data_IF_471024888974
#
_entry.id   IF_471024888974
#
_cell.length_a   1.000
_cell.length_b   1.000
_cell.length_c   1.000
_cell.angle_alpha   90.00
_cell.angle_beta   90.00
_cell.angle_gamma   90.00
#
_symmetry.space_group_name_H-M   'P 1'
#
loop_
_entity.id
_entity.type
_entity.pdbx_description
1 polymer ?
#
# COMPACT_ATOMS: atom_id res chain seq x y z
N UNK A 1 18.22 -7.90 -29.55
CA UNK A 1 17.68 -9.31 -30.62
C UNK A 1 15.74 -8.90 -30.61
N UNK A 2 15.86 -8.81 -32.07
CA UNK A 2 14.17 -8.52 -32.63
C UNK A 2 13.67 -10.06 -32.07
N UNK A 3 12.40 -9.86 -31.44
CA UNK A 3 11.82 -10.56 -30.78
C UNK A 3 11.61 -12.18 -31.83
N UNK A 4 11.65 -12.80 -32.36
CA UNK A 4 11.16 -14.93 -32.63
C UNK A 4 10.33 -14.87 -31.15
N UNK A 5 8.96 -15.31 -32.02
CA UNK A 5 7.85 -15.58 -30.83
C UNK A 5 8.00 -16.87 -30.34
N UNK A 6 9.07 -17.88 -30.50
CA UNK A 6 9.93 -18.82 -30.22
C UNK A 6 10.25 -18.75 -28.47
N UNK A 7 10.70 -17.19 -28.03
CA UNK A 7 10.93 -16.80 -27.07
C UNK A 7 9.81 -16.71 -25.57
N UNK A 8 8.50 -15.92 -26.21
CA UNK A 8 7.67 -14.90 -25.57
C UNK A 8 6.92 -16.14 -24.53
N UNK A 9 7.14 -15.36 -23.31
CA UNK A 9 6.71 -16.44 -21.91
C UNK A 9 5.81 -15.68 -21.52
N UNK A 10 4.51 -16.25 -20.77
CA UNK A 10 3.90 -15.74 -19.38
C UNK A 10 4.59 -16.55 -18.29
N UNK A 11 3.99 -16.20 -17.05
CA UNK A 11 3.67 -16.54 -15.56
C UNK A 11 2.31 -16.32 -14.91
N UNK A 12 2.08 -17.18 -14.80
CA UNK A 12 0.77 -16.73 -13.95
C UNK A 12 0.27 -17.56 -12.53
N UNK A 13 0.84 -16.52 -11.78
CA UNK A 13 0.83 -17.16 -10.00
C UNK A 13 -0.08 -16.63 -9.29
N UNK A 14 -0.23 -17.25 -8.02
CA UNK A 14 -1.48 -16.88 -7.28
C UNK A 14 -0.70 -16.08 -5.81
N UNK A 15 -1.42 -15.38 -5.14
CA UNK A 15 -1.30 -14.27 -3.97
C UNK A 15 0.43 -14.59 -3.49
N UNK A 16 1.02 -13.65 -4.92
CA UNK A 16 2.22 -13.37 -5.01
C UNK A 16 3.43 -14.52 -5.05
N UNK A 17 2.52 -15.60 -5.58
CA UNK A 17 3.59 -16.91 -5.15
C UNK A 17 4.16 -17.21 -6.89
N UNK A 18 5.25 -17.89 -6.59
CA UNK A 18 5.95 -18.49 -8.07
C UNK A 18 5.22 -19.10 -8.54
N UNK A 19 4.36 -19.33 -9.88
CA UNK A 19 3.88 -20.60 -10.34
C UNK A 19 4.68 -21.58 -10.40
N UNK A 20 4.35 -23.07 -10.50
CA UNK A 20 4.80 -24.30 -10.64
C UNK A 20 4.01 -25.06 -11.85
N UNK A 21 3.11 -25.16 -11.87
CA UNK A 21 1.96 -25.58 -13.12
C UNK A 21 1.75 -24.28 -14.33
N UNK A 22 1.79 -23.36 -13.87
CA UNK A 22 1.14 -22.04 -14.97
C UNK A 22 2.86 -20.96 -14.90
N UNK A 23 3.82 -21.30 -14.89
CA UNK A 23 4.67 -20.68 -15.28
C UNK A 23 5.21 -21.32 -16.91
N UNK A 24 6.07 -20.53 -17.55
CA UNK A 24 6.36 -20.83 -19.08
C UNK A 24 5.20 -20.76 -19.85
N UNK A 25 4.14 -20.18 -19.74
CA UNK A 25 3.08 -20.17 -20.70
C UNK A 25 3.49 -19.76 -21.88
N UNK A 26 3.15 -20.38 -23.11
CA UNK A 26 3.92 -20.05 -24.73
C UNK A 26 3.21 -20.55 -25.90
N UNK A 27 3.35 -19.79 -26.64
CA UNK A 27 2.26 -20.88 -27.64
C UNK A 27 1.15 -19.50 -28.47
N UNK A 28 2.42 -18.23 -28.00
CA UNK A 28 2.15 -17.02 -28.91
C UNK A 28 2.74 -16.93 -29.79
N UNK A 29 1.58 -16.53 -31.39
CA UNK A 29 2.18 -16.29 -32.46
C UNK A 29 2.67 -15.19 -32.49
N UNK A 30 3.92 -14.72 -33.79
CA UNK A 30 4.43 -13.19 -34.00
C UNK A 30 2.97 -12.41 -34.57
N UNK A 31 3.21 -11.34 -33.95
CA UNK A 31 2.60 -10.44 -35.06
C UNK A 31 0.87 -10.67 -34.98
N UNK A 32 0.04 -11.77 -33.84
CA UNK A 32 -0.99 -11.85 -33.86
C UNK A 32 -1.73 -12.15 -32.78
N UNK A 33 -3.19 -11.75 -31.96
CA UNK A 33 -3.73 -12.19 -31.03
C UNK A 33 -4.46 -13.15 -31.10
N UNK A 34 -3.62 -14.38 -30.27
CA UNK A 34 -4.55 -15.86 -30.15
C UNK A 34 -4.20 -16.24 -28.58
N UNK A 35 -5.13 -17.19 -27.89
CA UNK A 35 -5.30 -17.82 -27.15
C UNK A 35 -4.36 -18.84 -27.59
N UNK A 36 -3.76 -18.67 -25.94
CA UNK A 36 -2.63 -19.90 -25.52
C UNK A 36 -3.10 -20.81 -23.72
N UNK A 37 -3.22 -21.90 -23.51
CA UNK A 37 -2.79 -23.05 -22.43
C UNK A 37 -1.78 -23.38 -22.05
N UNK A 38 -0.87 -23.36 -23.75
CA UNK A 38 0.43 -24.57 -23.11
C UNK A 38 1.31 -23.73 -22.40
N UNK A 39 2.31 -24.65 -21.39
CA UNK A 39 3.40 -24.59 -21.49
C UNK A 39 4.86 -25.08 -22.20
N UNK A 40 5.96 -24.95 -21.76
CA UNK A 40 6.54 -24.96 -22.91
C UNK A 40 7.25 -26.97 -22.46
N UNK A 41 6.33 -27.42 -21.44
CA UNK A 41 6.89 -28.61 -21.49
C UNK A 41 4.95 -28.98 -22.40
N UNK A 42 4.49 -28.43 -23.10
CA UNK A 42 3.30 -29.06 -24.00
C UNK A 42 2.44 -29.43 -23.09
N UNK A 43 2.23 -29.16 -21.43
CA UNK A 43 1.14 -29.38 -20.69
C UNK A 43 0.04 -27.81 -20.41
N UNK A 44 -1.00 -28.18 -20.30
CA UNK A 44 -1.94 -27.13 -20.10
C UNK A 44 -1.32 -26.32 -18.51
N UNK A 45 -1.30 -24.78 -18.84
CA UNK A 45 -1.30 -23.97 -17.53
C UNK A 45 -2.27 -24.56 -16.50
N UNK A 46 -2.29 -24.53 -15.14
CA UNK A 46 -2.88 -24.44 -14.33
C UNK A 46 -2.68 -23.90 -13.22
N UNK A 47 -3.68 -23.56 -12.63
CA UNK A 47 -3.71 -22.64 -10.63
C UNK A 47 -4.41 -24.09 -10.30
N UNK A 48 -3.81 -23.87 -9.02
CA UNK A 48 -4.33 -24.92 -7.86
C UNK A 48 -4.87 -23.86 -6.98
N UNK A 49 -6.19 -24.33 -6.94
CA UNK A 49 -7.15 -23.51 -5.81
C UNK A 49 -7.31 -24.34 -4.64
N UNK A 50 -6.61 -24.81 -3.45
CA UNK A 50 -6.21 -25.36 -2.29
C UNK A 50 -7.85 -25.16 -1.65
N UNK A 51 -8.38 -23.81 -1.79
CA UNK A 51 -9.26 -23.11 -0.59
C UNK A 51 -10.60 -22.45 -1.35
N UNK A 52 -11.49 -22.24 -0.61
CA UNK A 52 -12.32 -21.04 -1.54
C UNK A 52 -12.28 -19.80 -0.99
N UNK A 53 -11.80 -18.87 -1.25
CA UNK A 53 -11.27 -17.35 -0.98
C UNK A 53 -11.08 -16.49 -1.97
N UNK A 54 -10.65 -15.21 -1.62
CA UNK A 54 -10.30 -13.99 -3.27
C UNK A 54 -8.59 -14.47 -3.18
N UNK A 55 -8.06 -14.24 -4.22
CA UNK A 55 -7.24 -14.55 -4.58
C UNK A 55 -6.45 -13.34 -5.65
N UNK A 56 -5.43 -12.58 -5.28
CA UNK A 56 -4.84 -12.10 -6.08
C UNK A 56 -4.43 -13.16 -7.06
N UNK A 57 -4.52 -12.81 -8.52
CA UNK A 57 -3.47 -12.91 -9.70
C UNK A 57 -1.85 -12.45 -10.19
N UNK A 58 -1.51 -12.93 -10.10
CA UNK A 58 -0.06 -12.25 -10.64
C UNK A 58 0.05 -12.89 -11.88
N UNK A 59 0.25 -11.50 -12.87
CA UNK A 59 0.55 -12.52 -14.30
C UNK A 59 2.11 -11.13 -14.51
N UNK A 60 2.83 -12.27 -14.76
CA UNK A 60 4.55 -11.72 -15.37
C UNK A 60 4.92 -12.14 -17.03
N UNK A 61 5.46 -11.84 -17.67
CA UNK A 61 6.54 -11.67 -18.64
C UNK A 61 7.94 -12.16 -18.53
N UNK A 62 8.32 -12.93 -19.37
CA UNK A 62 9.67 -13.38 -19.56
C UNK A 62 10.10 -12.43 -20.44
N UNK A 63 10.01 -12.01 -21.50
CA UNK A 63 10.08 -11.42 -22.43
C UNK A 63 9.54 -9.98 -22.59
N UNK A 64 10.46 -8.80 -23.27
CA UNK A 64 9.37 -8.01 -23.50
C UNK A 64 9.03 -7.81 -24.55
N UNK A 65 8.01 -6.90 -24.66
CA UNK A 65 7.33 -6.72 -26.18
C UNK A 65 6.03 -7.80 -26.42
N UNK A 66 6.12 -8.38 -25.16
CA UNK A 66 4.71 -9.62 -25.67
C UNK A 66 3.48 -8.70 -24.78
N UNK A 67 2.33 -8.71 -25.52
CA UNK A 67 1.01 -7.86 -25.32
C UNK A 67 0.08 -9.12 -24.83
N UNK A 68 -0.67 -9.00 -23.69
CA UNK A 68 -2.02 -9.71 -23.20
C UNK A 68 -3.09 -8.73 -22.93
N UNK A 69 -4.12 -9.33 -23.81
CA UNK A 69 -5.25 -8.05 -23.75
C UNK A 69 -6.02 -8.87 -22.93
N UNK A 70 -6.27 -10.48 -22.63
CA UNK A 70 -7.34 -11.17 -22.13
C UNK A 70 -7.04 -12.64 -21.14
N UNK A 71 -7.32 -12.55 -19.74
CA UNK A 71 -6.93 -14.06 -19.95
C UNK A 71 -8.30 -14.35 -19.25
N UNK A 72 -8.68 -15.74 -19.58
CA UNK A 72 -9.84 -16.37 -19.32
C UNK A 72 -9.39 -18.25 -18.10
N UNK A 73 -10.42 -17.75 -17.00
CA UNK A 73 -10.09 -18.93 -15.97
C UNK A 73 -11.45 -19.76 -16.49
N UNK A 74 -10.46 -21.17 -16.61
CA UNK A 74 -12.06 -22.22 -16.57
C UNK A 74 -11.28 -23.32 -15.90
N UNK A 75 -12.53 -24.31 -15.48
CA UNK A 75 -12.33 -25.78 -14.68
C UNK A 75 -12.08 -26.74 -15.89
N UNK A 76 -12.84 -26.70 -16.57
CA UNK A 76 -12.72 -27.38 -17.98
C UNK A 76 -11.28 -27.33 -19.08
N UNK A 77 -10.19 -27.54 -18.75
CA UNK A 77 -9.06 -27.75 -19.63
C UNK A 77 -8.89 -27.49 -20.76
N UNK A 78 -10.37 -28.14 -21.00
CA UNK A 78 -10.70 -28.76 -22.98
C UNK A 78 -10.58 -27.03 -23.72
N UNK A 79 -11.45 -26.92 -22.80
CA UNK A 79 -12.02 -25.19 -23.46
C UNK A 79 -10.85 -24.84 -23.62
N UNK A 80 -11.15 -24.11 -25.55
CA UNK A 80 -9.85 -22.71 -26.29
C UNK A 80 -11.13 -22.60 -26.69
N UNK A 81 -10.73 -20.88 -26.50
CA UNK A 81 -11.87 -19.53 -26.74
C UNK A 81 -11.54 -19.37 -28.37
N UNK A 82 -12.65 -18.77 -29.31
CA UNK A 82 -12.26 -18.59 -30.60
C UNK A 82 -12.65 -17.13 -30.67
N UNK A 83 -11.66 -16.49 -31.45
CA UNK A 83 -11.89 -15.00 -31.99
C UNK A 83 -11.16 -14.54 -30.64
N UNK A 84 -12.34 -13.43 -30.50
CA UNK A 84 -11.85 -12.29 -29.25
C UNK A 84 -12.44 -12.66 -27.63
N UNK A 85 -12.81 -14.73 -27.63
CA UNK A 85 -13.27 -14.97 -26.86
C UNK A 85 -14.70 -14.36 -26.02
N UNK A 86 -14.98 -15.44 -25.19
CA UNK A 86 -16.12 -14.51 -23.94
C UNK A 86 -16.62 -13.35 -24.15
N UNK A 87 -17.69 -13.11 -23.41
CA UNK A 87 -17.50 -11.68 -22.86
C UNK A 87 -16.74 -11.59 -21.31
N UNK A 88 -16.19 -10.64 -21.37
CA UNK A 88 -15.31 -10.56 -19.73
C UNK A 88 -16.61 -10.81 -18.73
N UNK A 89 -15.55 -11.28 -17.58
CA UNK A 89 -16.36 -11.51 -16.41
C UNK A 89 -16.77 -10.10 -16.49
N UNK A 90 -17.52 -10.13 -14.94
CA UNK A 90 -18.28 -8.03 -14.38
C UNK A 90 -16.50 -7.95 -13.51
N UNK A 91 -15.95 -7.14 -13.73
CA UNK A 91 -15.07 -6.78 -12.94
C UNK A 91 -16.14 -6.03 -11.88
N UNK A 92 -15.61 -6.03 -10.31
CA UNK A 92 -16.39 -5.78 -9.34
C UNK A 92 -15.81 -4.04 -9.04
N UNK A 93 -15.42 -3.26 -10.83
CA UNK A 93 -15.56 -1.67 -10.32
C UNK A 93 -16.78 -0.99 -10.25
N UNK A 94 -17.88 -2.21 -9.72
CA UNK A 94 -19.16 -1.44 -9.78
C UNK A 94 -19.07 -0.79 -8.24
N UNK A 95 -19.02 0.04 -8.05
CA UNK A 95 -19.70 0.70 -6.61
C UNK A 95 -20.26 -0.09 -6.22
N UNK A 96 -20.07 -0.52 -4.72
CA UNK A 96 -20.62 -1.16 -3.52
C UNK A 96 -21.86 0.00 -3.88
N UNK A 97 -23.16 -0.70 -3.46
CA UNK A 97 -24.73 -0.25 -2.97
C UNK A 97 -24.20 0.32 -1.59
N UNK A 98 -24.94 1.49 -1.26
CA UNK A 98 -24.83 1.95 -0.03
C UNK A 98 -25.09 0.90 0.89
N UNK A 99 -23.79 0.70 2.10
CA UNK A 99 -23.80 0.05 3.09
C UNK A 99 -23.19 0.60 4.28
N UNK A 100 -23.63 0.27 5.52
CA UNK A 100 -23.32 0.82 6.41
C UNK A 100 -22.08 0.05 7.44
N UNK A 101 -21.20 0.25 7.89
CA UNK A 101 -20.77 -0.57 9.10
C UNK A 101 -20.66 0.46 10.91
N UNK A 102 -20.50 -0.30 11.21
CA UNK A 102 -20.27 0.79 13.04
C UNK A 102 -18.40 0.09 13.54
N UNK A 103 -18.19 1.32 13.44
CA UNK A 103 -16.92 1.18 13.74
C UNK A 103 -16.62 1.61 15.65
N UNK A 104 -16.70 0.35 16.25
CA UNK A 104 -16.19 0.79 17.88
C UNK A 104 -15.07 0.44 18.18
N UNK A 105 -14.74 1.42 18.97
CA UNK A 105 -12.91 1.54 19.41
C UNK A 105 -13.07 1.57 20.74
N UNK A 106 -11.82 1.01 21.48
CA UNK A 106 -11.83 0.96 23.07
C UNK A 106 -9.89 0.93 23.17
N UNK A 107 -9.89 1.88 23.82
CA UNK A 107 -9.01 2.17 24.70
C UNK A 107 -8.35 2.07 26.00
N UNK A 108 -7.19 1.73 26.24
CA UNK A 108 -6.82 1.66 28.26
C UNK A 108 -6.76 3.49 28.68
N UNK A 109 -6.33 3.44 29.80
CA UNK A 109 -6.46 4.67 30.76
C UNK A 109 -5.24 5.68 30.04
N UNK A 110 -4.83 5.54 29.01
CA UNK A 110 -3.64 5.93 28.55
C UNK A 110 -3.75 6.56 27.14
N UNK A 111 -5.48 6.59 26.82
CA UNK A 111 -5.75 6.56 25.42
C UNK A 111 -5.25 5.98 24.40
N UNK A 112 -4.23 4.46 24.61
CA UNK A 112 -4.20 3.73 23.78
C UNK A 112 -5.13 2.88 23.02
N UNK A 113 -5.28 3.09 21.79
CA UNK A 113 -6.44 1.79 20.95
C UNK A 113 -6.40 0.42 21.24
N UNK A 114 -6.91 -0.20 22.56
CA UNK A 114 -6.99 -1.28 22.31
C UNK A 114 -7.25 -2.55 21.76
N UNK A 115 -8.86 -1.91 21.50
CA UNK A 115 -9.39 -2.64 20.32
C UNK A 115 -10.73 -2.04 19.39
N UNK A 116 -10.30 -2.40 18.58
CA UNK A 116 -11.53 -1.93 17.22
C UNK A 116 -12.54 -3.26 16.23
N UNK A 117 -13.59 -2.85 16.57
CA UNK A 117 -14.65 -3.84 16.58
C UNK A 117 -15.64 -3.08 14.98
N UNK A 118 -15.32 -3.70 13.91
CA UNK A 118 -16.36 -3.63 12.55
C UNK A 118 -17.52 -4.25 12.44
N UNK A 119 -18.62 -4.01 12.51
CA UNK A 119 -20.34 -4.53 12.15
C UNK A 119 -20.70 -4.05 11.34
N UNK A 120 -21.73 -5.09 10.42
CA UNK A 120 -22.21 -4.38 9.19
C UNK A 120 -21.88 -5.45 7.78
N UNK A 121 -21.85 -4.67 6.73
CA UNK A 121 -21.29 -4.83 5.34
C UNK A 121 -19.64 -5.54 5.62
N UNK A 122 -19.26 -5.25 6.58
CA UNK A 122 -17.29 -5.38 7.21
C UNK A 122 -17.79 -5.83 8.59
N UNK A 123 -16.72 -7.03 8.51
CA UNK A 123 -16.95 -7.78 9.62
C UNK A 123 -15.38 -7.78 9.74
N UNK A 124 -14.93 -7.28 11.07
CA UNK A 124 -13.25 -7.44 11.29
C UNK A 124 -12.86 -6.63 13.08
N UNK A 125 -12.61 -7.53 13.78
CA UNK A 125 -12.24 -7.41 15.22
C UNK A 125 -9.97 -7.20 15.06
N UNK A 126 -9.98 -6.13 15.61
CA UNK A 126 -8.52 -6.44 16.01
C UNK A 126 -8.22 -5.84 17.49
N UNK A 127 -7.10 -6.28 17.84
CA UNK A 127 -6.56 -5.91 19.60
C UNK A 127 -5.46 -5.68 19.58
N UNK A 128 -4.67 -5.24 20.49
CA UNK A 128 -3.60 -4.09 20.64
C UNK A 128 -3.21 -4.74 22.27
N UNK A 129 -1.73 -5.16 22.30
CA UNK A 129 -1.59 -5.23 23.54
C UNK A 129 0.16 -4.26 23.70
N UNK A 130 0.08 -3.68 24.02
CA UNK A 130 1.21 -2.87 24.88
C UNK A 130 1.85 -3.01 25.51
N UNK A 131 3.58 -2.50 26.00
CA UNK A 131 4.33 -2.44 26.88
C UNK A 131 4.15 -1.43 27.33
N UNK A 132 5.00 -1.18 28.33
CA UNK A 132 4.86 0.19 29.29
C UNK A 132 5.18 1.35 28.55
N UNK A 133 6.23 1.29 27.49
CA UNK A 133 6.79 2.61 26.89
C UNK A 133 5.97 2.34 25.17
N UNK A 134 4.45 1.98 25.18
CA UNK A 134 3.62 2.18 24.36
C UNK A 134 4.10 1.27 22.72
N UNK A 135 5.06 0.79 23.30
CA UNK A 135 5.05 -0.58 21.72
C UNK A 135 4.31 -1.69 21.45
N UNK A 136 3.46 -1.60 20.51
CA UNK A 136 2.95 -2.87 20.88
C UNK A 136 3.05 -3.82 20.47
N UNK A 137 3.28 -4.96 21.39
CA UNK A 137 3.41 -6.15 21.81
C UNK A 137 3.06 -7.16 20.90
N UNK A 138 1.88 -7.54 20.88
CA UNK A 138 0.62 -8.33 20.32
C UNK A 138 -0.26 -7.00 18.91
N UNK A 139 -0.25 -8.35 18.04
CA UNK A 139 -1.56 -7.16 17.39
C UNK A 139 -2.13 -8.63 16.84
N UNK A 140 -3.58 -8.93 16.95
CA UNK A 140 -4.90 -9.71 16.99
C UNK A 140 -5.45 -8.74 15.76
N UNK A 141 -6.00 -10.27 14.59
CA UNK A 141 -7.03 -9.48 13.60
C UNK A 141 -7.88 -10.65 13.17
N UNK A 142 -9.01 -10.36 13.40
CA UNK A 142 -9.88 -11.27 12.87
C UNK A 142 -10.61 -10.72 12.21
N UNK A 143 -10.67 -10.97 10.61
CA UNK A 143 -11.55 -10.58 9.50
C UNK A 143 -12.26 -11.86 8.96
N UNK A 144 -11.47 -12.99 8.29
CA UNK A 144 -11.88 -14.31 8.27
C UNK A 144 -11.86 -15.32 8.61
N UNK A 145 -10.05 -14.91 9.21
CA UNK A 145 -9.45 -15.78 9.98
C UNK A 145 -8.66 -15.44 11.30
N UNK A 146 -8.44 -15.79 12.44
CA UNK A 146 -7.46 -15.19 13.64
C UNK A 146 -6.35 -15.45 13.51
N UNK A 147 -5.84 -13.92 12.95
CA UNK A 147 -4.03 -13.92 13.13
C UNK A 147 -3.36 -13.30 14.30
N UNK A 148 -2.68 -13.64 14.81
CA UNK A 148 -1.70 -12.97 16.07
C UNK A 148 -0.30 -12.71 15.35
N UNK A 149 0.05 -11.47 15.66
CA UNK A 149 1.34 -11.38 15.37
C UNK A 149 2.00 -11.17 16.67
N UNK A 150 2.93 -11.52 16.87
CA UNK A 150 4.43 -10.77 18.75
C UNK A 150 5.16 -9.92 17.32
N UNK A 151 5.47 -9.04 18.60
CA UNK A 151 6.21 -7.99 18.19
C UNK A 151 7.20 -8.10 19.15
N UNK A 152 8.64 -7.96 18.75
CA UNK A 152 9.95 -7.44 19.83
C UNK A 152 10.76 -5.95 19.35
N UNK A 153 11.10 -5.58 20.76
CA UNK A 153 11.89 -4.27 20.28
C UNK A 153 13.34 -4.11 21.47
N UNK A 154 14.17 -3.13 20.87
CA UNK A 154 15.34 -3.06 21.79
C UNK A 154 15.10 -1.76 22.55
N UNK A 155 16.02 -1.30 23.54
CA UNK A 155 15.88 -0.60 24.62
C UNK A 155 16.00 0.48 23.83
N UNK A 156 15.90 1.02 22.27
CA UNK A 156 15.60 2.27 21.75
C UNK A 156 14.42 2.15 21.41
N UNK A 157 13.17 1.32 21.29
CA UNK A 157 11.94 1.36 21.21
C UNK A 157 12.46 0.92 19.13
N UNK A 158 12.78 0.34 18.86
CA UNK A 158 13.11 0.20 17.24
C UNK A 158 12.84 -1.24 17.40
N UNK A 159 11.54 -1.57 16.74
CA UNK A 159 11.56 -3.09 16.38
C UNK A 159 12.12 -3.72 15.65
N UNK A 160 12.40 -4.97 16.52
CA UNK A 160 13.45 -5.80 15.78
C UNK A 160 12.87 -7.52 15.16
N UNK A 161 11.79 -7.97 15.89
CA UNK A 161 11.27 -8.77 14.98
C UNK A 161 9.63 -8.53 15.31
N UNK A 162 9.20 -9.45 13.78
CA UNK A 162 7.65 -9.15 13.74
C UNK A 162 7.17 -10.82 13.49
N UNK A 163 6.59 -11.64 14.05
CA UNK A 163 5.91 -13.27 13.89
C UNK A 163 4.61 -13.29 13.95
N UNK A 164 4.11 -13.83 12.55
CA UNK A 164 2.83 -14.13 12.65
C UNK A 164 2.38 -15.58 13.06
N UNK A 165 1.61 -15.98 14.01
CA UNK A 165 1.86 -17.54 14.49
C UNK A 165 1.63 -18.40 13.58
N UNK A 166 0.51 -18.32 12.46
CA UNK A 166 0.26 -19.16 11.47
C UNK A 166 1.58 -19.38 10.13
N UNK A 167 2.18 -17.91 10.40
CA UNK A 167 3.43 -18.30 9.22
C UNK A 167 4.41 -18.79 9.80
N UNK A 168 4.99 -19.63 9.18
CA UNK A 168 6.55 -20.25 9.50
C UNK A 168 7.86 -19.15 9.31
N UNK A 169 7.10 -17.87 8.41
CA UNK A 169 8.33 -16.87 8.58
C UNK A 169 8.71 -15.94 9.94
N UNK A 170 9.55 -15.72 9.76
CA UNK A 170 9.76 -14.36 11.16
C UNK A 170 10.39 -13.36 10.37
N UNK A 171 9.85 -11.74 10.49
CA UNK A 171 10.50 -10.89 9.95
C UNK A 171 11.55 -9.90 11.08
N UNK A 172 12.52 -9.60 10.05
CA UNK A 172 13.34 -9.15 11.09
C UNK A 172 13.71 -7.51 10.53
N UNK A 173 14.18 -6.81 11.64
CA UNK A 173 13.86 -5.15 11.41
C UNK A 173 15.44 -4.80 11.71
N UNK A 174 15.61 -4.05 10.45
CA UNK A 174 17.42 -3.53 10.90
C UNK A 174 17.35 -1.81 10.59
N UNK A 175 18.06 -0.81 11.75
CA UNK A 175 18.06 -0.17 11.46
C UNK A 175 19.73 0.58 11.53
N UNK A 176 19.66 1.81 10.93
CA UNK A 176 21.10 2.63 11.09
C UNK A 176 20.96 3.10 12.17
N UNK A 177 22.33 3.82 12.59
CA UNK A 177 23.00 4.58 13.64
C UNK A 177 22.22 5.98 14.07
N UNK A 178 20.87 6.59 12.71
CA UNK A 178 20.25 7.63 13.09
C UNK A 178 18.80 7.06 13.56
N UNK A 179 18.61 5.49 13.44
CA UNK A 179 17.52 4.98 14.18
C UNK A 179 16.26 4.76 12.78
N UNK A 180 16.70 5.27 11.11
CA UNK A 180 16.12 4.87 10.24
C UNK A 180 16.29 3.27 9.98
N UNK A 181 14.57 2.69 9.73
CA UNK A 181 14.55 1.63 9.42
C UNK A 181 15.26 1.15 8.17
N UNK A 182 16.11 0.36 7.78
CA UNK A 182 16.79 0.29 6.67
C UNK A 182 16.34 -1.24 5.45
N UNK A 183 16.18 -1.90 6.55
CA UNK A 183 15.63 -3.69 6.14
C UNK A 183 14.18 -3.74 6.98
N UNK A 184 14.20 -4.89 6.25
CA UNK A 184 13.15 -5.88 6.74
C UNK A 184 13.44 -7.18 6.21
N UNK A 185 13.37 -8.11 6.44
CA UNK A 185 14.59 -9.13 5.70
C UNK A 185 13.62 -10.19 6.66
N UNK A 186 12.79 -11.35 5.67
CA UNK A 186 12.55 -13.05 6.27
C UNK A 186 13.52 -13.75 6.18
N UNK A 187 13.24 -14.62 7.57
CA UNK A 187 14.20 -15.39 7.87
C UNK A 187 15.40 -15.40 8.04
N UNK A 188 15.87 -14.30 8.43
CA UNK A 188 17.28 -13.76 9.06
C UNK A 188 17.67 -12.14 8.62
N UNK A 189 18.65 -12.28 8.53
CA UNK A 189 19.78 -10.96 8.20
C UNK A 189 20.02 -10.97 6.70
N UNK A 190 20.11 -12.62 6.49
CA UNK A 190 21.15 -12.82 5.25
C UNK A 190 19.53 -12.15 4.14
N UNK A 191 20.16 -11.40 2.74
CA UNK A 191 19.13 -11.19 1.80
C UNK A 191 18.57 -12.21 1.07
N UNK A 192 17.19 -12.29 0.97
CA UNK A 192 16.38 -13.03 0.72
C UNK A 192 15.00 -12.43 -0.06
N UNK A 193 14.23 -13.64 -1.08
CA UNK A 193 13.12 -12.59 -1.80
C UNK A 193 12.10 -12.30 -0.69
N UNK A 194 11.32 -11.73 -0.96
CA UNK A 194 10.40 -10.56 0.13
C UNK A 194 11.34 -9.31 1.05
N UNK A 195 12.89 -9.51 0.68
CA UNK A 195 13.55 -8.31 1.37
C UNK A 195 13.12 -6.83 1.04
N UNK A 196 12.75 -6.11 1.94
CA UNK A 196 12.42 -4.51 1.39
C UNK A 196 13.57 -3.98 1.97
N UNK A 197 14.05 -2.92 1.37
CA UNK A 197 15.17 -1.85 2.12
C UNK A 197 14.75 -0.23 1.44
N UNK A 198 15.46 0.07 2.53
CA UNK A 198 14.95 1.43 2.64
C UNK A 198 16.54 2.33 2.23
N UNK A 199 16.19 3.50 1.58
CA UNK A 199 17.40 4.23 1.78
C UNK A 199 17.42 5.35 2.01
N UNK A 200 17.77 6.33 2.99
CA UNK A 200 18.03 7.58 3.74
C UNK A 200 19.03 8.10 3.39
N UNK A 201 18.89 9.44 3.20
CA UNK A 201 19.81 10.64 2.65
C UNK A 201 20.45 11.22 4.23
N UNK A 202 21.63 11.87 4.00
CA UNK A 202 22.48 12.83 4.92
C UNK A 202 21.70 13.44 6.13
N UNK A 203 20.61 14.22 5.16
CA UNK A 203 19.15 14.50 6.15
C UNK A 203 18.33 13.79 6.64
N UNK A 204 18.50 12.42 6.78
CA UNK A 204 17.76 11.54 7.34
C UNK A 204 16.09 11.33 6.70
N UNK A 205 16.21 12.12 5.28
CA UNK A 205 14.70 11.46 4.48
C UNK A 205 14.80 10.46 3.37
N UNK A 206 13.91 9.32 3.61
CA UNK A 206 13.52 8.49 2.90
C UNK A 206 13.60 8.91 1.21
N UNK A 207 14.62 8.04 0.13
CA UNK A 207 14.80 8.75 -0.49
C UNK A 207 14.73 7.46 -2.31
N UNK A 208 14.62 6.09 -1.37
CA UNK A 208 14.74 4.87 -1.90
C UNK A 208 13.82 3.93 -1.11
N UNK A 209 13.10 3.05 -2.07
CA UNK A 209 12.10 1.94 -1.58
C UNK A 209 13.15 0.73 -2.82
N UNK A 210 12.97 -0.54 -2.17
CA UNK A 210 13.49 -1.49 -3.19
C UNK A 210 13.20 -2.65 -2.42
N UNK A 211 12.54 -4.10 -3.50
CA UNK A 211 12.31 -4.92 -2.74
C UNK A 211 13.28 -6.25 -3.45
N UNK A 212 13.77 -7.35 -2.58
CA UNK A 212 14.48 -8.58 -3.10
C UNK A 212 14.13 -9.49 -3.93
N UNK A 213 13.87 -9.97 -5.06
CA UNK A 213 13.04 -10.95 -6.01
C UNK A 213 13.61 -12.31 -5.55
N UNK A 214 14.69 -12.55 -4.52
CA UNK A 214 15.05 -13.89 -4.68
C UNK A 214 17.09 -13.57 -5.34
N UNK A 215 17.20 -12.79 -6.17
CA UNK A 215 17.78 -12.57 -7.10
C UNK A 215 18.73 -11.55 -7.00
N UNK A 216 18.16 -10.02 -7.17
CA UNK A 216 18.28 -8.59 -7.25
C UNK A 216 17.27 -7.56 -6.33
N UNK A 217 18.05 -6.81 -6.23
CA UNK A 217 17.29 -5.61 -5.58
C UNK A 217 16.48 -4.76 -6.84
N UNK A 218 15.39 -4.60 -6.86
CA UNK A 218 14.20 -3.78 -7.86
C UNK A 218 13.67 -2.48 -7.02
N UNK A 219 13.90 -1.34 -7.49
CA UNK A 219 13.26 -0.11 -7.14
C UNK A 219 11.42 -0.30 -7.04
N UNK A 220 11.37 0.29 -5.94
CA UNK A 220 9.75 0.19 -5.83
C UNK A 220 9.22 1.22 -5.81
N UNK A 221 9.95 2.24 -5.76
CA UNK A 221 9.88 3.80 -5.27
C UNK A 221 11.14 4.92 -5.39
N UNK A 222 11.33 5.88 -5.93
CA UNK A 222 12.19 6.90 -5.40
C UNK A 222 11.74 8.15 -4.83
N UNK A 223 12.48 9.19 -4.16
CA UNK A 223 11.88 10.18 -3.80
C UNK A 223 12.52 11.19 -3.90
N UNK A 224 12.64 12.51 -4.22
CA UNK A 224 13.23 13.56 -4.49
C UNK A 224 13.31 14.80 -3.57
N UNK A 225 13.92 15.23 -2.71
CA UNK A 225 12.96 17.04 -1.94
C UNK A 225 13.67 18.04 -2.13
N UNK A 226 13.27 19.12 -1.81
CA UNK A 226 13.60 20.54 -1.79
C UNK A 226 15.09 20.67 -1.00
N UNK A 227 15.46 21.58 -0.75
CA UNK A 227 15.93 22.35 -0.03
C UNK A 227 15.60 22.14 1.85
N UNK A 228 14.79 22.61 1.96
CA UNK A 228 13.58 22.11 3.26
C UNK A 228 12.98 20.73 3.66
N UNK A 229 13.23 19.84 2.41
CA UNK A 229 12.33 18.41 2.58
C UNK A 229 11.50 18.38 2.76
N UNK A 230 11.05 18.97 1.69
CA UNK A 230 9.59 18.97 1.26
C UNK A 230 9.39 17.96 -0.12
N UNK A 231 8.63 17.03 -0.27
CA UNK A 231 8.97 16.11 -1.38
C UNK A 231 8.26 16.92 -2.88
N UNK A 232 9.08 17.32 -3.49
CA UNK A 232 9.10 17.52 -5.10
C UNK A 232 9.06 16.05 -5.89
N UNK A 233 9.35 15.18 -5.89
CA UNK A 233 9.33 14.35 -6.60
C UNK A 233 8.83 12.78 -6.22
N UNK A 234 7.67 12.26 -6.82
CA UNK A 234 8.22 10.62 -6.74
C UNK A 234 8.24 9.71 -7.41
N UNK A 235 8.56 8.80 -7.76
CA UNK A 235 8.93 8.06 -9.10
C UNK A 235 7.99 6.84 -8.28
N UNK A 236 7.60 5.95 -8.74
CA UNK A 236 6.97 4.40 -8.44
C UNK A 236 7.54 3.70 -9.57
N UNK A 237 7.49 2.35 -9.43
CA UNK A 237 8.36 1.63 -10.61
C UNK A 237 6.53 0.27 -10.62
N UNK A 238 6.45 0.59 -11.55
CA UNK A 238 5.12 -0.53 -12.36
C UNK A 238 5.56 -1.46 -12.95
N UNK A 239 5.96 -2.96 -13.18
CA UNK A 239 6.59 -4.00 -14.14
C UNK A 239 8.16 -3.32 -14.36
N UNK A 240 8.67 -2.53 -13.77
CA UNK A 240 9.88 -2.25 -13.93
C UNK A 240 10.13 -1.02 -14.70
N UNK A 241 8.97 -0.35 -14.92
CA UNK A 241 8.60 0.57 -15.58
C UNK A 241 8.45 2.40 -14.56
N UNK A 242 9.13 3.09 -15.04
CA UNK A 242 9.02 4.80 -14.28
C UNK A 242 7.88 5.29 -14.26
N UNK A 243 6.91 5.35 -13.27
CA UNK A 243 6.41 6.32 -13.25
C UNK A 243 6.73 7.58 -12.38
N UNK A 244 6.89 8.48 -12.84
CA UNK A 244 6.78 9.79 -12.34
C UNK A 244 6.33 11.09 -11.69
N UNK A 245 5.81 11.32 -10.96
CA UNK A 245 4.69 12.05 -10.26
C UNK A 245 5.89 13.56 -9.83
N UNK A 246 5.52 14.72 -10.13
CA UNK A 246 6.19 16.24 -9.49
C UNK A 246 5.44 17.02 -9.07
N UNK A 247 5.75 17.43 -7.89
CA UNK A 247 4.79 18.28 -6.84
C UNK A 247 5.02 19.43 -7.33
N UNK A 248 3.87 20.84 -7.32
CA UNK A 248 4.25 21.98 -7.36
C UNK A 248 3.38 22.52 -6.25
N UNK A 249 4.78 22.79 -5.05
CA UNK A 249 4.13 22.80 -3.98
C UNK A 249 3.58 24.35 -3.34
N UNK A 250 2.47 24.49 -2.20
CA UNK A 250 2.69 26.10 -2.15
C UNK A 250 3.49 26.65 -1.29
N UNK A 251 4.68 27.46 -1.46
CA UNK A 251 5.92 28.28 -0.73
C UNK A 251 5.01 29.22 0.33
N UNK A 252 4.02 29.29 0.18
CA UNK A 252 3.41 30.40 1.52
C UNK A 252 2.56 29.92 2.19
N UNK A 253 1.84 28.83 2.12
CA UNK A 253 1.09 27.72 3.81
C UNK A 253 1.67 26.36 3.23
N UNK A 254 2.13 26.08 4.41
CA UNK A 254 2.39 24.98 4.95
C UNK A 254 3.17 23.49 3.76
N UNK A 255 3.49 24.01 2.76
CA UNK A 255 4.10 23.06 1.87
C UNK A 255 3.17 22.27 1.58
N UNK A 256 1.95 22.84 1.03
CA UNK A 256 0.96 20.95 0.81
C UNK A 256 1.25 21.54 -1.13
N UNK A 257 1.02 20.07 -1.28
CA UNK A 257 0.70 20.11 -3.14
C UNK A 257 -0.23 21.42 -3.72
N UNK A 258 -0.10 21.98 -4.14
CA UNK A 258 -0.80 22.61 -5.24
C UNK A 258 -1.64 21.90 -6.47
N UNK A 259 -0.60 21.44 -7.30
CA UNK A 259 -0.48 20.40 -8.52
C UNK A 259 0.53 19.09 -8.19
N UNK A 260 -0.16 18.12 -8.68
CA UNK A 260 0.84 17.00 -8.97
C UNK A 260 0.60 16.54 -10.77
N UNK A 261 1.81 16.51 -11.21
CA UNK A 261 2.15 16.06 -12.80
C UNK A 261 2.49 14.81 -12.83
N UNK A 262 1.73 13.65 -14.13
CA UNK A 262 3.03 12.64 -13.98
C UNK A 262 2.80 12.66 -15.25
N UNK A 263 3.43 13.47 -16.00
CA UNK A 263 3.48 13.52 -17.68
C UNK A 263 2.57 13.44 -18.29
N UNK A 264 1.46 13.09 -17.88
CA UNK A 264 0.29 12.89 -18.51
C UNK A 264 -1.06 12.78 -17.89
N UNK A 265 -1.14 13.24 -17.03
CA UNK A 265 -2.22 14.30 -16.16
C UNK A 265 -1.87 15.15 -15.28
N UNK A 266 -2.54 16.44 -14.81
CA UNK A 266 -2.44 17.03 -13.87
C UNK A 266 -3.28 17.48 -13.17
N UNK A 267 -2.98 16.86 -11.93
CA UNK A 267 -4.19 17.23 -11.08
C UNK A 267 -3.56 18.06 -10.12
N UNK A 268 -4.57 19.38 -9.85
CA UNK A 268 -4.56 20.22 -9.40
C UNK A 268 -5.64 20.41 -7.91
N UNK A 269 -5.32 21.07 -6.94
CA UNK A 269 -5.67 20.43 -5.74
C UNK A 269 -6.52 21.83 -4.82
N UNK A 270 -8.32 21.55 -4.89
CA UNK A 270 -8.45 22.64 -4.07
C UNK A 270 -8.76 22.84 -2.46
N UNK A 271 -8.28 23.45 -1.84
CA UNK A 271 -7.73 23.32 -0.54
C UNK A 271 -8.91 24.59 0.51
N UNK A 272 -9.49 24.26 1.55
CA UNK A 272 -10.02 24.77 2.64
C UNK A 272 -8.96 24.97 3.62
N UNK A 273 -9.38 24.31 4.93
CA UNK A 273 -8.78 24.12 5.64
C UNK A 273 -7.97 22.87 5.79
N UNK A 274 -8.53 21.90 4.92
CA UNK A 274 -8.17 20.81 4.35
C UNK A 274 -8.20 20.54 2.94
N UNK A 275 -7.77 19.62 2.19
CA UNK A 275 -8.21 19.25 0.67
C UNK A 275 -9.32 18.86 0.76
N UNK A 276 -10.14 19.55 -0.73
CA UNK A 276 -11.67 19.53 -0.53
C UNK A 276 -11.95 18.56 -1.26
N UNK A 277 -10.99 18.37 -2.61
CA UNK A 277 -10.92 18.26 -3.82
C UNK A 277 -9.60 17.92 -4.85
N UNK A 278 -10.01 17.53 -5.73
CA UNK A 278 -8.67 17.73 -6.72
C UNK A 278 -9.49 17.97 -8.38
N UNK A 279 -8.95 18.53 -9.49
CA UNK A 279 -9.52 18.58 -10.63
C UNK A 279 -8.35 18.04 -11.37
N UNK A 280 -8.75 17.26 -12.78
CA UNK A 280 -7.96 16.80 -13.80
C UNK A 280 -8.42 17.18 -14.94
N UNK A 281 -9.23 16.58 -15.55
CA UNK A 281 -10.15 16.74 -16.69
C UNK A 281 -11.63 17.50 -16.27
N UNK A 282 -11.88 16.64 -15.06
CA UNK A 282 -13.41 17.05 -14.17
C UNK A 282 -12.91 17.22 -12.63
N UNK A 283 -13.98 18.01 -11.86
CA UNK A 283 -14.05 17.88 -10.11
C UNK A 283 -13.90 16.34 -9.67
N UNK A 284 -13.56 16.63 -9.05
CA UNK A 284 -14.00 14.94 -7.62
C UNK A 284 -13.45 15.55 -6.28
N UNK A 285 -14.11 15.31 -5.20
CA UNK A 285 -14.46 16.14 -4.24
C UNK A 285 -14.11 14.80 -3.07
N UNK A 286 -13.83 14.91 -2.07
CA UNK A 286 -12.93 14.20 -0.66
C UNK A 286 -14.45 14.42 -0.01
N UNK A 287 -14.78 12.96 0.39
CA UNK A 287 -16.07 12.80 1.43
C UNK A 287 -14.84 12.10 2.30
N UNK A 288 -14.40 12.95 3.65
CA UNK A 288 -13.68 12.28 4.57
C UNK A 288 -14.37 12.04 5.67
N UNK A 289 -13.97 10.78 6.98
CA UNK A 289 -14.07 10.61 7.86
C UNK A 289 -13.76 11.62 8.97
N UNK A 290 -13.61 11.67 10.30
CA UNK A 290 -13.66 12.50 11.49
C UNK A 290 -11.43 12.82 11.70
N UNK A 291 -10.96 11.56 11.32
CA UNK A 291 -9.65 12.17 11.01
C UNK A 291 -9.26 12.33 9.87
N UNK A 292 -9.66 13.16 8.88
CA UNK A 292 -10.10 13.65 7.11
C UNK A 292 -8.93 12.58 6.41
N UNK A 293 -9.70 11.13 6.87
CA UNK A 293 -9.66 9.55 5.83
C UNK A 293 -10.55 9.58 4.55
N UNK A 294 -10.17 9.97 3.27
CA UNK A 294 -10.86 9.99 2.37
C UNK A 294 -11.45 8.82 2.30
N UNK A 295 -13.18 8.24 2.60
CA UNK A 295 -13.85 7.78 2.68
C UNK A 295 -13.91 7.21 0.85
N UNK A 296 -14.96 8.16 0.88
CA UNK A 296 -15.37 8.11 -0.58
C UNK A 296 -14.51 9.83 -1.32
N UNK A 297 -14.29 9.12 -2.62
CA UNK A 297 -14.20 10.38 -3.55
C UNK A 297 -15.75 10.46 -4.81
N UNK A 298 -16.28 11.93 -5.18
CA UNK A 298 -17.48 12.00 -5.34
C UNK A 298 -17.40 12.74 -6.82
N UNK A 299 -17.96 12.80 -7.94
CA UNK A 299 -17.73 13.38 -8.88
C UNK A 299 -18.47 14.31 -9.27
N UNK A 300 -18.17 15.81 -10.27
CA UNK A 300 -19.27 16.82 -10.55
C UNK A 300 -20.76 16.45 -10.58
N UNK A 301 -20.86 15.25 -10.49
CA UNK A 301 -22.37 15.34 -10.81
C UNK A 301 -23.09 14.70 -9.70
N UNK A 302 -22.60 14.25 -8.36
CA UNK A 302 -22.70 13.87 -7.84
C UNK A 302 -22.50 12.05 -7.70
N UNK A 303 -21.79 11.39 -8.19
CA UNK A 303 -21.75 9.92 -8.08
C UNK A 303 -20.55 9.78 -7.47
N UNK A 304 -20.39 8.79 -7.18
CA UNK A 304 -19.02 8.25 -6.40
C UNK A 304 -18.27 7.49 -7.17
N UNK A 305 -16.88 8.13 -7.32
CA UNK A 305 -16.37 7.19 -8.01
C UNK A 305 -15.14 6.27 -7.28
N UNK A 306 -14.82 6.19 -6.46
CA UNK A 306 -14.07 5.62 -5.26
C UNK A 306 -14.56 5.35 -3.76
N UNK A 307 -14.46 4.36 -3.30
CA UNK A 307 -15.41 3.83 -1.23
C UNK A 307 -14.18 3.11 -1.30
N UNK A 308 -13.34 3.85 -0.11
CA UNK A 308 -12.44 3.07 0.16
C UNK A 308 -12.87 2.82 1.83
N UNK A 309 -12.73 1.74 2.40
CA UNK A 309 -12.28 1.34 4.23
C UNK A 309 -11.27 1.14 4.79
N UNK A 310 -10.94 2.15 5.57
CA UNK A 310 -9.77 1.70 6.16
C UNK A 310 -9.48 0.33 7.34
N UNK A 311 -8.64 -0.17 7.63
CA UNK A 311 -8.34 -0.57 9.01
C UNK A 311 -7.62 0.14 9.96
N UNK A 312 -7.37 -0.21 11.51
CA UNK A 312 -7.24 1.53 12.39
C UNK A 312 -5.94 1.88 12.28
N UNK A 313 -4.91 1.36 11.08
CA UNK A 313 -3.51 1.84 11.10
C UNK A 313 -3.27 2.31 9.49
N UNK A 314 -4.91 2.24 8.85
CA UNK A 314 -4.50 2.48 7.66
C UNK A 314 -4.55 1.32 6.36
N UNK A 315 -4.60 0.38 6.63
CA UNK A 315 -4.42 -0.79 5.74
C UNK A 315 -6.07 -0.55 4.81
N UNK A 316 -6.58 -0.41 3.91
CA UNK A 316 -6.93 -0.81 3.24
C UNK A 316 -7.86 -2.18 3.25
N UNK A 317 -8.98 -2.47 3.71
CA UNK A 317 -10.41 -3.22 3.86
C UNK A 317 -10.72 -3.74 2.83
N UNK A 318 -11.27 -2.81 2.30
CA UNK A 318 -12.36 -2.45 1.11
C UNK A 318 -11.83 -1.39 -0.25
N UNK A 319 -12.00 -1.78 -1.01
CA UNK A 319 -12.09 -0.43 -2.15
C UNK A 319 -12.87 -0.38 -3.23
N UNK A 320 -13.71 -0.14 -3.97
CA UNK A 320 -14.05 -0.21 -4.98
C UNK A 320 -14.04 1.07 -5.48
N UNK A 321 -14.75 1.01 -7.38
CA UNK A 321 -14.88 2.01 -7.99
C UNK A 321 -13.48 2.16 -8.57
N UNK A 322 -13.11 3.31 -9.57
CA UNK A 322 -11.73 3.13 -10.47
C UNK A 322 -11.62 4.43 -10.23
N UNK A 323 -12.12 5.40 -9.65
CA UNK A 323 -11.03 6.72 -9.10
C UNK A 323 -10.43 6.56 -8.57
N UNK A 324 -9.29 7.49 -8.65
CA UNK A 324 -8.13 7.69 -7.75
C UNK A 324 -8.35 8.73 -7.34
N UNK A 325 -7.25 8.74 -5.83
CA UNK A 325 -7.58 10.27 -4.87
C UNK A 325 -6.06 10.24 -4.36
N UNK A 326 -5.97 11.18 -4.48
CA UNK A 326 -4.28 11.84 -3.95
C UNK A 326 -4.35 11.79 -2.51
N UNK A 327 -5.53 11.66 -1.56
CA UNK A 327 -5.08 11.28 -0.05
C UNK A 327 -6.38 10.61 0.10
N UNK A 328 -5.46 9.72 1.13
CA UNK A 328 -6.06 8.46 2.00
C UNK A 328 -6.48 8.79 3.17
N UNK A 329 -6.01 7.60 4.13
CA UNK A 329 -5.89 7.55 5.43
C UNK A 329 -5.20 8.68 6.30
N UNK A 330 -6.50 9.66 6.77
CA UNK A 330 -6.08 10.42 7.72
C UNK A 330 -5.12 11.22 6.93
N UNK A 331 -5.95 12.17 6.24
CA UNK A 331 -5.52 12.56 4.89
C UNK A 331 -3.88 12.73 4.26
N UNK A 332 -3.25 11.35 4.91
CA UNK A 332 -1.52 11.09 4.12
C UNK A 332 -2.36 10.91 2.65
N UNK A 333 -0.49 10.93 1.98
CA UNK A 333 -0.52 10.63 0.37
C UNK A 333 0.05 9.57 0.38
N UNK A 334 0.30 8.15 -0.66
CA UNK A 334 1.08 7.20 -0.97
C UNK A 334 2.76 7.29 -0.96
N UNK A 335 3.43 6.69 0.31
CA UNK A 335 4.50 6.71 -0.11
C UNK A 335 5.51 6.14 -0.88
N UNK A 336 4.53 5.28 -1.84
CA UNK A 336 5.86 3.89 -2.60
C UNK A 336 5.57 3.08 -1.57
N UNK A 337 5.53 1.53 -2.02
CA UNK A 337 6.04 0.07 -1.44
C UNK A 337 4.72 -0.16 -0.34
N UNK A 338 3.83 0.52 -0.21
CA UNK A 338 2.65 -0.19 0.47
C UNK A 338 2.40 1.11 1.84
N UNK A 339 3.42 2.25 1.98
CA UNK A 339 4.15 3.19 3.24
C UNK A 339 2.62 4.38 2.82
N UNK A 340 3.00 5.21 3.49
CA UNK A 340 1.68 5.87 3.80
C UNK A 340 2.97 7.56 3.91
N UNK A 341 2.66 8.34 3.08
CA UNK A 341 3.87 9.79 3.90
C UNK A 341 2.50 10.71 4.58
N UNK A 342 3.06 11.06 5.80
CA UNK A 342 2.60 11.81 6.61
C UNK A 342 3.31 12.68 7.39
N UNK A 343 3.20 14.38 6.82
CA UNK A 343 3.74 15.00 7.66
C UNK A 343 5.17 14.95 7.69
N UNK A 344 6.11 14.66 6.30
CA UNK A 344 7.02 14.58 6.11
C UNK A 344 7.85 13.39 6.08
N UNK A 345 7.31 12.17 7.12
CA UNK A 345 7.45 10.91 7.26
C UNK A 345 6.51 9.65 6.66
N UNK A 346 7.79 8.77 6.77
CA UNK A 346 6.94 7.21 6.22
C UNK A 346 6.58 6.89 7.08
N UNK A 347 5.16 6.13 7.08
CA UNK A 347 4.61 5.36 7.99
C UNK A 347 4.39 4.00 7.13
N UNK A 348 4.68 2.61 7.85
CA UNK A 348 4.43 1.46 7.74
C UNK A 348 2.69 1.14 8.27
N UNK A 349 1.76 1.12 7.42
CA UNK A 349 0.36 0.60 8.26
C UNK A 349 0.35 -0.73 8.81
N UNK A 350 1.45 -1.48 8.10
CA UNK A 350 1.20 -3.37 8.44
C UNK A 350 1.63 -3.28 10.22
N UNK A 351 3.25 -2.15 10.47
CA UNK A 351 3.71 -2.45 11.80
C UNK A 351 2.67 -1.27 12.45
N UNK A 352 1.71 -0.33 12.08
CA UNK A 352 1.64 0.68 12.54
C UNK A 352 2.61 1.70 13.01
N UNK A 353 3.85 2.06 12.07
CA UNK A 353 4.93 2.58 12.93
C UNK A 353 5.02 3.10 11.94
N UNK A 354 6.51 4.54 11.96
CA UNK A 354 7.09 5.28 11.56
C UNK A 354 8.42 4.57 10.78
N UNK A 355 9.15 4.68 9.84
CA UNK A 355 10.41 4.49 9.30
C UNK A 355 11.32 5.16 10.37
N UNK A 356 11.10 6.21 10.31
CA UNK A 356 12.29 7.19 11.11
C UNK A 356 12.10 7.57 12.51
N UNK A 357 12.40 7.97 13.70
CA UNK A 357 11.97 8.36 14.61
C UNK A 357 11.46 9.69 14.45
N UNK A 358 10.56 10.18 15.42
CA UNK A 358 10.32 12.11 15.64
C UNK A 358 12.06 12.66 16.18
N UNK A 359 12.09 13.52 15.78
CA UNK A 359 13.01 14.29 16.38
C UNK A 359 12.50 15.40 17.13
N UNK A 360 11.07 15.38 17.56
CA UNK A 360 10.69 16.19 18.01
C UNK A 360 10.71 15.54 19.86
N UNK A 361 11.64 15.43 20.65
CA UNK A 361 11.37 14.80 21.59
C UNK A 361 11.12 16.23 22.66
N UNK A 362 10.03 16.03 23.33
CA UNK A 362 9.50 16.94 24.81
C UNK A 362 9.29 15.28 26.05
N UNK A 363 10.67 15.76 26.96
CA UNK A 363 10.08 14.98 28.16
C UNK A 363 8.46 15.49 28.77
N UNK A 364 7.88 15.89 28.26
CA UNK A 364 6.49 16.82 29.20
C UNK A 364 5.17 16.30 28.52
N UNK A 365 5.82 15.57 27.18
CA UNK A 365 5.08 14.55 26.40
C UNK A 365 5.30 13.25 26.39
N UNK A 366 4.48 12.26 26.95
CA UNK A 366 5.11 11.69 26.91
C UNK A 366 4.58 10.64 25.72
N UNK A 367 3.61 10.94 24.72
CA UNK A 367 3.75 10.45 23.32
C UNK A 367 4.57 10.59 22.53
N UNK A 368 5.87 11.42 22.63
CA UNK A 368 7.13 11.93 22.00
C UNK A 368 8.03 11.51 22.65
N UNK A 369 8.23 10.66 23.66
CA UNK A 369 9.23 9.58 24.13
C UNK A 369 9.24 8.34 23.17
N UNK A 370 8.30 8.03 22.61
CA UNK A 370 8.53 6.87 21.49
C UNK A 370 8.64 7.44 20.04
N UNK A 371 9.60 7.77 19.39
CA UNK A 371 9.54 8.44 18.18
C UNK A 371 9.14 7.77 17.30
N UNK A 372 8.94 6.43 17.23
CA UNK A 372 8.18 5.71 16.01
C UNK A 372 7.02 5.42 15.84
N UNK A 373 6.14 6.06 17.22
CA UNK A 373 4.57 6.16 17.40
C UNK A 373 4.30 6.96 16.00
N UNK A 374 3.11 6.62 15.66
CA UNK A 374 1.56 7.91 15.07
C UNK A 374 1.62 8.55 16.11
N UNK A 375 1.94 9.95 16.79
CA UNK A 375 0.86 10.94 17.54
C UNK A 375 -0.24 10.94 16.42
N UNK A 376 -0.54 10.64 15.29
CA UNK A 376 -1.38 11.35 14.51
C UNK A 376 -2.77 10.59 14.77
N UNK A 377 -3.20 9.35 15.26
CA UNK A 377 -4.09 8.65 15.27
C UNK A 377 -4.83 8.46 16.48
N UNK A 378 -4.34 9.30 17.66
CA UNK A 378 -4.71 9.42 18.36
C UNK A 378 -5.95 10.73 18.44
N UNK A 379 -7.09 9.93 18.31
CA UNK A 379 -8.73 10.74 18.55
C UNK A 379 -8.32 11.49 19.28
N UNK A 380 -8.26 12.57 19.26
CA UNK A 380 -9.38 13.54 20.58
C UNK A 380 -10.08 14.49 19.15
N UNK A 381 -11.61 13.78 18.89
CA UNK A 381 -12.12 15.38 18.44
C UNK A 381 -12.34 16.63 19.29
N UNK A 382 -12.37 17.72 17.52
CA UNK A 382 -11.66 18.65 18.50
C UNK A 382 -10.48 19.30 18.31
N UNK A 383 -10.48 20.29 17.75
CA UNK A 383 -9.79 21.50 17.54
C UNK A 383 -7.98 21.83 16.76
N UNK A 384 -8.42 22.41 16.05
CA UNK A 384 -6.69 23.32 15.48
C UNK A 384 -6.44 23.59 16.18
N UNK A 385 -4.74 23.50 16.75
CA UNK A 385 -3.78 24.16 17.19
C UNK A 385 -3.20 25.31 16.53
N UNK A 386 -3.73 26.10 16.01
CA UNK A 386 -2.80 27.21 15.63
C UNK A 386 -2.20 28.09 16.84
N UNK A 387 -0.56 27.88 17.08
CA UNK A 387 -0.54 28.44 18.04
C UNK A 387 0.45 29.67 16.72
N UNK A 388 -0.37 30.72 16.97
CA UNK A 388 0.29 32.19 16.57
C UNK A 388 0.09 33.10 18.11
N UNK A 389 0.93 33.97 18.17
CA UNK A 389 0.85 35.44 19.10
C UNK A 389 0.58 36.12 18.54
N UNK A 390 -0.45 37.05 18.51
CA UNK A 390 -1.09 38.58 18.00
C UNK A 390 -1.09 39.23 18.93
N UNK A 391 -0.28 40.41 18.69
CA UNK A 391 -0.01 41.30 19.03
C UNK A 391 0.83 41.29 20.44
#
# INVERSE_FOLDING_TARGET
MAPDAGGDSLHVGLNNGTPTTAANLTGFAPNAWNWSRLTMSNTNATLDLSSSGTFTLNVSMREDGLRLDKLMLVTDTATIPTGQGPLESPTTNALPNLASHTIQYGYDPLYRLTNVTYSGDITATYQYDYNAVGNRTTYTATITATQVTTYTYNAANQLITAKEASSPDIWYYVYDGNGNLVRQVPNGLTAANGEVRYTFNQRNLLVQIENHDGSSYLPQAEINYDGAGNRLQSVSFVLGTAMTTTYTLDSLNNRLPLALDNGTDIRTILYGLFGLGEFSAEWTYYLGDGQFSVRQLMDSSGNIALSRTYGPFGQILQEAGSGSAIYGFAGAQAGGGGLLYINGRYFDPTTGRFLSPDNNFDPLRPGTLNGYLSAAFLFAPFGVIIWRKRK
#
